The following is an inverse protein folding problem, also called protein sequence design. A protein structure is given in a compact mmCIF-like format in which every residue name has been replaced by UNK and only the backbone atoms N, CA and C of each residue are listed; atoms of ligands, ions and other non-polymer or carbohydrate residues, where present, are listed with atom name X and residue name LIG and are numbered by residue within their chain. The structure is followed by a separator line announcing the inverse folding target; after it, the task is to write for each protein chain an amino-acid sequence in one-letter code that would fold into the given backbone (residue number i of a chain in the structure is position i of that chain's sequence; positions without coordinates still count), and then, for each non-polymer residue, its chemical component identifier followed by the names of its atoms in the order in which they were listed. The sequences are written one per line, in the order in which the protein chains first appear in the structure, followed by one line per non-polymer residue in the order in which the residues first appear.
data_IF_658732000656
#
_entry.id   IF_658732000656
#
_cell.length_a   1.000
_cell.length_b   1.000
_cell.length_c   1.000
_cell.angle_alpha   90.00
_cell.angle_beta   90.00
_cell.angle_gamma   90.00
#
_symmetry.space_group_name_H-M   'P 1'
#
loop_
_entity.id
_entity.type
_entity.pdbx_description
1 polymer ?
#
# COMPACT_ATOMS: atom_id res chain seq x y z
N UNK A 1 32.93 4.03 22.75
CA UNK A 1 32.19 4.29 21.75
C UNK A 1 30.57 4.76 22.39
N UNK A 2 30.56 5.93 21.15
CA UNK A 2 29.02 6.41 21.08
C UNK A 2 27.92 6.09 20.91
N UNK A 3 27.25 5.63 20.97
CA UNK A 3 26.08 5.15 20.27
C UNK A 3 25.29 6.43 19.57
N UNK A 4 24.98 6.86 18.45
CA UNK A 4 24.35 7.16 17.87
C UNK A 4 22.80 6.83 17.79
N UNK A 5 22.30 7.92 18.28
CA UNK A 5 20.44 7.98 18.34
C UNK A 5 19.94 7.40 17.33
N UNK A 6 19.21 6.45 17.05
CA UNK A 6 18.23 6.37 15.66
C UNK A 6 17.57 7.40 15.05
N UNK A 7 17.68 7.93 13.74
CA UNK A 7 16.96 8.74 13.39
C UNK A 7 15.57 8.46 12.63
N UNK A 8 14.56 8.57 13.47
CA UNK A 8 13.19 8.29 13.20
C UNK A 8 12.63 9.35 11.96
N UNK A 9 13.08 9.10 10.38
CA UNK A 9 12.45 9.97 9.63
C UNK A 9 11.36 9.80 8.76
N UNK A 10 10.70 9.83 9.58
CA UNK A 10 8.85 9.93 9.40
C UNK A 10 8.71 11.32 9.08
N UNK A 11 8.37 11.64 7.37
CA UNK A 11 8.24 12.85 6.93
C UNK A 11 6.52 12.98 7.10
N UNK A 12 6.30 14.81 7.40
CA UNK A 12 5.45 14.58 7.56
C UNK A 12 3.89 14.53 6.61
N UNK A 13 4.33 13.94 5.26
CA UNK A 13 3.21 13.12 4.53
C UNK A 13 3.37 12.01 5.03
N UNK A 14 3.74 11.64 5.32
CA UNK A 14 3.51 9.59 5.62
C UNK A 14 2.46 9.99 7.00
N UNK A 15 2.94 10.73 7.72
CA UNK A 15 2.18 10.82 8.95
C UNK A 15 0.64 11.33 8.77
N UNK A 16 0.44 12.01 7.94
CA UNK A 16 -0.86 12.78 7.36
C UNK A 16 -1.49 11.93 6.51
N UNK A 17 -1.36 11.10 5.54
CA UNK A 17 -1.54 10.28 4.53
C UNK A 17 -1.62 8.78 4.82
N UNK A 18 -2.31 8.24 6.25
CA UNK A 18 -2.72 6.65 6.29
C UNK A 18 -3.82 6.16 5.44
N UNK A 19 -4.24 5.13 4.58
CA UNK A 19 -5.30 4.57 4.45
C UNK A 19 -6.07 4.86 5.60
N UNK A 20 -7.51 5.48 5.35
CA UNK A 20 -8.56 5.41 6.33
C UNK A 20 -9.42 4.66 5.68
N UNK A 21 -9.79 3.35 6.61
CA UNK A 21 -11.25 2.47 6.31
C UNK A 21 -12.17 3.53 6.02
N UNK A 22 -13.83 2.84 4.91
CA UNK A 22 -14.57 3.67 4.75
C UNK A 22 -15.25 3.48 6.07
N UNK A 23 -16.02 4.53 6.37
CA UNK A 23 -17.77 4.36 7.28
C UNK A 23 -18.27 3.80 6.69
N UNK A 24 -18.63 2.50 6.92
CA UNK A 24 -20.05 1.55 6.68
C UNK A 24 -21.14 2.63 6.61
N UNK A 25 -21.66 2.93 6.04
CA UNK A 25 -23.56 3.73 6.83
C UNK A 25 -24.52 2.49 6.69
N UNK A 26 -24.40 2.59 7.95
CA UNK A 26 -25.58 1.55 8.73
C UNK A 26 -27.00 2.48 7.90
N UNK A 27 -27.77 1.96 6.92
CA UNK A 27 -28.80 2.39 6.33
C UNK A 27 -30.09 1.76 7.37
N UNK A 28 -30.50 2.87 8.01
CA UNK A 28 -32.08 2.74 8.99
C UNK A 28 -33.26 2.05 8.65
N UNK A 29 -33.79 1.48 9.06
CA UNK A 29 -34.86 0.53 8.88
C UNK A 29 -35.70 1.53 8.86
N UNK A 30 -36.86 1.58 7.16
CA UNK A 30 -38.33 2.05 7.48
C UNK A 30 -39.10 0.96 7.75
N UNK A 31 -39.57 1.52 9.07
CA UNK A 31 -40.79 0.93 8.71
C UNK A 31 -42.11 0.78 8.07
N UNK A 32 -42.42 -0.64 7.90
CA UNK A 32 -43.53 -0.37 7.47
C UNK A 32 -44.63 -0.81 7.83
N UNK A 33 -46.24 -0.51 7.72
CA UNK A 33 -47.07 -0.12 8.00
C UNK A 33 -47.69 -1.75 8.67
N UNK A 34 -48.41 -2.21 9.63
CA UNK A 34 -48.96 -3.28 9.53
C UNK A 34 -49.68 -3.88 9.36
N UNK A 35 -49.88 -4.64 8.76
CA UNK A 35 -50.83 -5.47 7.75
C UNK A 35 -51.98 -6.44 8.83
N UNK A 36 -52.98 -5.82 9.32
CA UNK A 36 -53.99 -7.01 10.32
C UNK A 36 -54.38 -7.67 9.01
N UNK A 37 -53.73 -8.93 9.54
CA UNK A 37 -54.07 -10.27 8.84
C UNK A 37 -54.62 -10.98 9.73
N UNK A 38 -56.74 -10.87 9.63
CA UNK A 38 -57.19 -11.98 10.29
C UNK A 38 -57.48 -13.08 9.99
N UNK A 39 -57.14 -14.04 10.67
CA UNK A 39 -56.77 -15.49 10.29
C UNK A 39 -58.32 -16.22 9.91
N UNK A 40 -57.93 -16.74 8.70
CA UNK A 40 -59.05 -17.57 8.31
C UNK A 40 -59.61 -18.79 8.17
N UNK A 41 -60.34 -19.21 9.11
CA UNK A 41 -60.52 -20.57 9.36
C UNK A 41 -61.27 -21.07 8.42
N UNK A 42 -60.79 -22.54 8.04
CA UNK A 42 -61.53 -22.71 6.43
C UNK A 42 -61.10 -24.56 6.85
N UNK A 43 -61.37 -24.87 8.09
CA UNK A 43 -61.70 -26.15 8.44
C UNK A 43 -62.85 -27.03 8.07
N UNK A 44 -62.87 -27.82 6.92
CA UNK A 44 -64.66 -28.37 7.05
C UNK A 44 -64.23 -29.90 8.08
N UNK A 45 -66.34 -30.28 8.37
CA UNK A 45 -66.30 -30.92 9.39
C UNK A 45 -65.88 -32.56 8.64
N UNK A 46 -65.16 -32.81 7.38
CA UNK A 46 -64.94 -33.61 6.64
C UNK A 46 -63.79 -34.38 7.27
N UNK A 47 -62.32 -33.09 7.39
CA UNK A 47 -61.05 -33.01 8.19
C UNK A 47 -60.78 -33.81 9.43
N UNK A 48 -62.13 -32.79 10.16
CA UNK A 48 -61.97 -33.13 11.75
C UNK A 48 -62.64 -34.63 12.18
N UNK A 49 -63.37 -35.35 10.92
CA UNK A 49 -63.75 -36.63 11.32
C UNK A 49 -62.93 -37.57 10.70
N UNK A 50 -62.40 -37.21 9.77
CA UNK A 50 -61.67 -38.33 9.25
C UNK A 50 -60.29 -38.41 9.40
N UNK A 51 -59.43 -38.00 10.49
CA UNK A 51 -58.09 -38.79 11.14
C UNK A 51 -57.77 -39.95 11.30
N UNK A 52 -56.40 -39.82 10.82
CA UNK A 52 -56.04 -41.09 10.70
C UNK A 52 -56.03 -41.41 12.21
N UNK A 53 -56.38 -43.02 12.47
CA UNK A 53 -56.58 -43.81 13.57
C UNK A 53 -55.13 -44.65 13.36
N UNK A 54 -54.47 -44.82 15.00
CA UNK A 54 -53.69 -45.62 15.07
C UNK A 54 -54.30 -47.19 15.25
N UNK A 55 -53.56 -48.42 14.17
CA UNK A 55 -54.51 -49.42 14.62
C UNK A 55 -54.58 -50.03 15.40
N UNK A 56 -55.06 -50.84 16.29
CA UNK A 56 -55.02 -51.95 17.93
C UNK A 56 -53.98 -52.65 17.57
N UNK A 57 -53.45 -52.94 17.66
CA UNK A 57 -52.72 -54.37 17.56
C UNK A 57 -53.19 -55.48 19.09
N UNK A 58 -53.55 -56.56 18.62
CA UNK A 58 -54.01 -57.47 19.00
C UNK A 58 -52.52 -58.80 19.15
N UNK A 59 -52.58 -58.68 20.30
CA UNK A 59 -51.43 -59.47 21.12
C UNK A 59 -51.12 -60.90 21.06
N UNK A 60 -50.74 -61.66 19.91
CA UNK A 60 -50.83 -62.90 20.23
C UNK A 60 -50.14 -63.74 21.53
N UNK A 61 -50.88 -63.99 22.18
CA UNK A 61 -50.14 -65.20 23.05
C UNK A 61 -49.94 -66.48 22.56
N UNK A 62 -48.73 -66.99 23.04
CA UNK A 62 -48.50 -68.01 22.37
C UNK A 62 -48.12 -69.03 23.56
N UNK A 63 -48.85 -70.29 23.12
CA UNK A 63 -48.92 -71.04 24.14
C UNK A 63 -47.33 -71.92 24.87
N UNK A 64 -46.85 -71.35 25.91
CA UNK A 64 -45.48 -72.48 26.37
C UNK A 64 -46.17 -74.14 26.30
N UNK A 65 -45.07 -74.60 26.08
CA UNK A 65 -45.12 -75.85 25.89
C UNK A 65 -43.65 -76.44 26.69
N UNK A 66 -43.82 -76.89 28.04
CA UNK A 66 -42.73 -76.90 28.56
C UNK A 66 -42.36 -78.47 28.48
N UNK A 67 -41.57 -78.36 27.61
CA UNK A 67 -41.61 -80.21 26.97
C UNK A 67 -39.74 -80.49 27.48
N UNK A 68 -39.54 -81.26 28.87
CA UNK A 68 -37.98 -81.03 28.73
C UNK A 68 -37.99 -82.57 27.84
N UNK A 69 -36.84 -82.42 27.20
CA UNK A 69 -36.02 -83.30 25.81
C UNK A 69 -35.23 -84.21 27.21
N UNK A 70 -34.93 -85.37 26.85
CA UNK A 70 -33.70 -86.32 27.32
C UNK A 70 -32.51 -85.88 26.62
N UNK A 71 -31.61 -86.06 27.34
CA UNK A 71 -30.43 -86.02 26.94
C UNK A 71 -29.81 -86.25 25.37
N UNK A 72 -29.30 -85.91 24.87
CA UNK A 72 -29.19 -86.51 23.34
C UNK A 72 -27.20 -86.44 23.70
N UNK A 73 -26.89 -88.67 23.51
CA UNK A 73 -25.63 -88.57 22.95
C UNK A 73 -25.12 -88.47 21.79
N UNK A 74 -24.68 -87.62 21.66
CA UNK A 74 -24.45 -87.21 19.69
C UNK A 74 -23.23 -87.22 19.50
N UNK A 75 -21.89 -87.58 20.32
CA UNK A 75 -20.44 -87.88 19.92
C UNK A 75 -20.52 -88.90 18.97
N UNK A 76 -19.57 -88.63 18.01
CA UNK A 76 -19.41 -89.74 16.82
C UNK A 76 -17.97 -89.72 16.99
N UNK A 77 -17.84 -91.44 16.53
CA UNK A 77 -16.39 -91.45 16.52
C UNK A 77 -15.19 -90.90 16.35
N UNK A 78 -15.09 -90.05 15.04
CA UNK A 78 -14.76 -88.70 14.87
C UNK A 78 -14.17 -87.83 15.81
N UNK A 79 -15.44 -87.15 16.11
CA UNK A 79 -15.12 -86.43 17.24
C UNK A 79 -14.18 -86.85 18.82
N UNK A 80 -14.45 -88.20 18.99
CA UNK A 80 -13.73 -89.01 19.84
C UNK A 80 -12.43 -88.66 20.05
N UNK A 81 -12.14 -89.46 18.86
CA UNK A 81 -10.80 -89.75 18.04
C UNK A 81 -9.67 -88.92 17.35
N UNK A 82 -10.33 -87.63 17.03
CA UNK A 82 -9.86 -86.61 16.58
C UNK A 82 -9.87 -85.39 17.29
N UNK A 83 -9.09 -85.15 17.81
CA UNK A 83 -8.94 -84.31 18.95
C UNK A 83 -7.78 -83.46 18.62
N UNK A 84 -7.54 -81.70 18.70
CA UNK A 84 -6.59 -81.20 18.43
C UNK A 84 -5.60 -81.41 19.34
N UNK A 85 -4.32 -82.49 19.26
CA UNK A 85 -3.29 -82.88 19.60
C UNK A 85 -2.01 -81.22 19.74
N UNK A 86 -1.81 -80.54 20.95
CA UNK A 86 -0.78 -80.03 21.73
C UNK A 86 0.57 -80.00 20.52
N UNK A 87 1.43 -79.12 19.52
CA UNK A 87 2.74 -79.56 18.90
C UNK A 87 3.41 -79.60 19.80
N UNK A 88 5.09 -80.51 20.12
CA UNK A 88 5.64 -80.07 20.89
C UNK A 88 7.05 -79.13 19.73
N UNK A 89 7.46 -78.29 20.32
CA UNK A 89 8.30 -77.25 19.63
C UNK A 89 9.50 -77.82 19.92
N UNK A 90 9.83 -78.54 18.08
CA UNK A 90 11.95 -78.97 18.05
C UNK A 90 12.56 -78.03 18.21
N UNK A 91 13.75 -78.26 19.91
CA UNK A 91 14.43 -77.80 20.15
C UNK A 91 15.51 -77.23 18.86
N UNK A 92 15.68 -76.05 19.07
CA UNK A 92 16.90 -75.56 17.84
C UNK A 92 18.38 -76.02 17.83
N UNK A 93 18.99 -76.90 16.96
CA UNK A 93 19.79 -77.05 17.15
C UNK A 93 21.06 -76.32 17.01
N UNK A 94 21.94 -75.63 18.29
CA UNK A 94 22.53 -74.72 17.97
C UNK A 94 24.39 -75.13 17.23
N UNK A 95 24.31 -74.62 16.25
CA UNK A 95 26.12 -74.71 15.26
C UNK A 95 26.86 -74.30 16.19
N UNK A 96 28.17 -75.10 16.00
CA UNK A 96 29.17 -74.58 16.85
C UNK A 96 29.83 -73.10 16.20
N UNK A 97 30.90 -71.99 17.18
CA UNK A 97 30.61 -71.07 16.60
C UNK A 97 32.39 -71.38 15.64
N UNK A 98 32.01 -70.66 14.19
CA UNK A 98 33.55 -71.10 13.59
C UNK A 98 34.79 -70.44 14.27
N UNK A 99 35.76 -70.66 14.57
CA UNK A 99 36.79 -70.16 15.06
C UNK A 99 37.51 -69.34 13.42
N UNK A 100 37.48 -67.84 13.61
CA UNK A 100 38.06 -67.40 12.83
C UNK A 100 39.75 -67.28 13.12
N UNK A 101 40.33 -67.88 12.40
CA UNK A 101 42.16 -67.38 12.85
C UNK A 101 42.47 -65.66 12.53
N UNK A 102 42.38 -65.03 13.30
CA UNK A 102 42.61 -63.68 13.28
C UNK A 102 44.28 -63.49 13.14
N UNK A 103 44.70 -63.64 11.50
CA UNK A 103 45.88 -63.82 10.94
C UNK A 103 46.37 -62.20 10.54
N UNK A 104 46.93 -61.48 10.85
CA UNK A 104 46.78 -60.08 10.54
C UNK A 104 47.73 -59.60 9.11
N UNK A 105 46.79 -58.97 8.10
CA UNK A 105 46.53 -58.84 6.78
C UNK A 105 47.40 -58.01 6.94
N UNK A 106 49.05 -57.68 6.26
CA UNK A 106 49.74 -56.60 5.71
C UNK A 106 49.67 -56.77 3.79
N UNK A 107 48.50 -55.66 4.04
CA UNK A 107 48.02 -55.44 2.78
C UNK A 107 48.45 -53.99 2.02
N UNK A 108 49.95 -53.36 2.88
CA UNK A 108 50.58 -52.07 2.18
C UNK A 108 51.19 -52.77 1.02
N UNK A 109 50.61 -52.00 -0.16
CA UNK A 109 51.69 -52.11 -1.46
C UNK A 109 52.60 -50.81 -1.48
N UNK A 110 53.16 -50.78 -1.93
CA UNK A 110 54.67 -49.99 -2.48
C UNK A 110 54.48 -48.32 -3.15
N UNK A 111 53.31 -49.15 -3.57
CA UNK A 111 52.62 -47.49 -4.37
C UNK A 111 51.72 -46.57 -3.14
N UNK A 112 51.09 -47.70 -1.93
CA UNK A 112 50.52 -46.66 -0.96
C UNK A 112 51.60 -46.09 0.30
N UNK A 113 52.27 -46.75 0.39
CA UNK A 113 53.95 -46.26 1.33
C UNK A 113 54.52 -45.35 0.61
N UNK A 114 54.71 -45.78 -0.50
CA UNK A 114 55.76 -43.85 -1.04
C UNK A 114 55.21 -42.76 -1.71
N UNK A 115 53.63 -42.66 -1.95
CA UNK A 115 53.17 -41.66 -2.71
C UNK A 115 51.66 -41.42 -1.22
N UNK A 116 52.06 -40.95 0.13
CA UNK A 116 51.12 -40.79 1.02
C UNK A 116 50.53 -38.97 -0.28
N UNK A 117 49.06 -38.68 0.36
CA UNK A 117 48.41 -37.44 0.13
C UNK A 117 49.75 -36.72 1.12
N UNK A 118 50.57 -35.58 0.21
CA UNK A 118 51.43 -34.29 0.55
C UNK A 118 50.17 -33.01 0.31
N UNK A 119 49.99 -32.30 1.73
CA UNK A 119 49.81 -31.09 2.06
C UNK A 119 50.65 -29.99 1.38
N UNK A 120 50.10 -29.64 0.48
CA UNK A 120 50.92 -28.10 -0.33
C UNK A 120 50.22 -26.77 0.49
N UNK A 121 51.44 -26.32 0.43
CA UNK A 121 51.43 -24.82 1.13
C UNK A 121 50.32 -23.89 -0.18
N UNK A 122 49.61 -22.89 0.50
CA UNK A 122 49.04 -22.70 -0.59
C UNK A 122 49.75 -20.66 -0.64
N UNK A 123 50.05 -20.67 -2.48
CA UNK A 123 50.91 -19.29 -2.07
C UNK A 123 49.78 -18.41 -1.55
N UNK A 124 51.39 -17.49 -0.73
CA UNK A 124 50.11 -16.11 -0.89
C UNK A 124 49.98 -15.68 -1.81
N UNK A 125 49.11 -14.60 -2.33
CA UNK A 125 48.87 -13.55 -3.13
C UNK A 125 50.22 -12.51 -2.57
N UNK A 126 50.88 -12.28 -4.02
CA UNK A 126 51.51 -11.07 -3.81
C UNK A 126 50.87 -9.40 -4.17
N UNK A 127 49.99 -8.71 -3.13
CA UNK A 127 49.83 -7.19 -3.39
C UNK A 127 50.13 -6.62 -4.12
N UNK A 128 50.54 -6.34 -5.21
CA UNK A 128 51.22 -4.99 -5.76
C UNK A 128 50.89 -3.85 -5.07
N UNK A 129 51.60 -2.81 -3.76
CA UNK A 129 51.02 -1.66 -3.47
C UNK A 129 51.60 -0.48 -4.60
N UNK A 130 50.25 -0.37 -5.09
CA UNK A 130 50.17 0.56 -6.23
C UNK A 130 50.74 2.04 -5.78
N UNK A 131 52.42 2.26 -5.75
CA UNK A 131 52.82 3.44 -5.39
C UNK A 131 52.34 4.58 -6.30
N UNK A 132 51.65 5.05 -6.97
CA UNK A 132 51.66 6.14 -8.09
C UNK A 132 50.25 6.84 -6.45
N UNK A 133 50.68 7.30 -5.88
CA UNK A 133 50.34 8.69 -4.84
C UNK A 133 50.33 9.81 -5.94
N UNK A 134 49.39 10.30 -5.81
CA UNK A 134 49.12 11.89 -6.56
C UNK A 134 49.25 12.70 -5.46
N UNK A 135 50.07 13.17 -4.93
CA UNK A 135 50.16 14.63 -4.04
C UNK A 135 50.89 15.98 -4.32
N UNK A 136 49.79 15.83 -5.87
CA UNK A 136 49.61 17.00 -6.46
C UNK A 136 48.58 17.60 -5.71
N UNK A 137 48.66 19.25 -5.42
CA UNK A 137 47.61 20.55 -5.04
C UNK A 137 47.06 20.59 -6.65
N UNK A 138 45.93 20.22 -7.04
CA UNK A 138 45.13 20.26 -8.18
C UNK A 138 44.58 21.73 -8.53
N UNK A 139 45.13 22.39 -8.83
CA UNK A 139 44.88 23.72 -9.48
C UNK A 139 43.31 23.84 -9.68
N UNK A 140 42.48 24.50 -8.52
CA UNK A 140 40.66 23.99 -8.37
C UNK A 140 40.67 25.75 -9.36
N UNK A 141 41.20 26.89 -9.18
CA UNK A 141 40.97 27.83 -10.11
C UNK A 141 40.97 28.09 -11.85
N UNK A 142 39.84 28.36 -12.04
CA UNK A 142 40.01 28.12 -13.82
C UNK A 142 39.90 29.77 -13.91
N UNK A 143 40.51 30.01 -15.25
CA UNK A 143 41.00 31.34 -15.90
C UNK A 143 39.35 32.11 -15.90
N UNK A 144 38.21 31.66 -15.86
CA UNK A 144 36.91 31.96 -16.10
C UNK A 144 36.50 33.03 -14.53
N UNK A 145 37.05 31.92 -13.75
CA UNK A 145 36.43 32.29 -12.14
C UNK A 145 37.26 33.80 -11.73
N UNK A 146 38.71 33.74 -12.13
CA UNK A 146 39.35 34.96 -11.84
C UNK A 146 39.13 35.77 -12.52
N UNK A 147 38.86 35.52 -14.30
CA UNK A 147 38.91 36.50 -15.12
C UNK A 147 37.31 37.78 -14.90
N UNK A 148 36.24 37.04 -14.40
CA UNK A 148 34.47 37.47 -14.35
C UNK A 148 34.08 36.57 -12.97
N UNK A 149 34.62 37.93 -11.84
CA UNK A 149 34.08 38.32 -10.58
C UNK A 149 32.84 39.23 -10.89
N UNK A 150 32.01 39.57 -9.97
CA UNK A 150 30.80 39.62 -9.74
C UNK A 150 31.64 41.60 -9.61
N UNK A 151 31.04 42.36 -10.59
CA UNK A 151 30.89 43.95 -10.63
C UNK A 151 29.95 44.70 -10.24
N UNK A 152 30.16 45.52 -9.18
CA UNK A 152 29.02 46.12 -8.71
C UNK A 152 28.76 47.31 -9.60
N UNK A 153 27.24 47.93 -10.51
CA UNK A 153 27.79 48.71 -11.36
C UNK A 153 26.76 50.04 -10.53
N UNK A 154 27.25 51.10 -11.30
CA UNK A 154 26.91 52.28 -10.68
C UNK A 154 25.50 52.99 -11.12
N UNK A 155 24.46 53.02 -10.02
CA UNK A 155 23.37 53.50 -10.30
C UNK A 155 23.21 54.52 -11.39
N UNK A 156 22.44 54.40 -12.95
CA UNK A 156 22.18 55.18 -13.66
C UNK A 156 21.15 56.66 -13.07
N UNK A 157 21.74 57.62 -13.32
CA UNK A 157 20.97 59.22 -13.21
C UNK A 157 19.73 59.05 -14.09
N UNK A 158 18.93 59.35 -13.51
CA UNK A 158 17.57 59.63 -14.33
C UNK A 158 18.15 61.05 -14.69
N UNK A 159 17.45 60.99 -16.35
CA UNK A 159 17.47 62.19 -17.49
C UNK A 159 16.01 62.36 -17.60
N UNK A 160 15.71 63.18 -16.60
CA UNK A 160 14.39 64.06 -16.43
C UNK A 160 14.38 65.28 -16.79
N UNK A 161 13.86 65.92 -18.21
CA UNK A 161 13.82 67.07 -18.67
C UNK A 161 13.46 67.64 -17.46
N UNK A 162 14.08 68.90 -16.84
CA UNK A 162 13.33 70.02 -15.56
C UNK A 162 12.69 70.93 -17.07
N UNK A 163 11.12 70.81 -16.71
CA UNK A 163 10.05 70.89 -17.41
C UNK A 163 10.17 72.71 -17.26
N UNK A 164 10.87 73.36 -18.23
CA UNK A 164 10.77 74.68 -17.84
C UNK A 164 9.69 75.22 -18.80
N UNK A 165 8.79 76.11 -17.76
CA UNK A 165 7.84 76.61 -18.34
C UNK A 165 7.50 77.18 -19.87
N UNK A 166 7.30 76.58 -20.32
CA UNK A 166 6.49 76.96 -21.61
C UNK A 166 5.50 77.94 -22.43
N UNK A 167 4.78 78.21 -21.23
CA UNK A 167 3.48 79.28 -21.42
C UNK A 167 3.64 80.25 -20.44
N UNK A 168 4.71 81.30 -21.69
CA UNK A 168 4.64 82.59 -20.80
C UNK A 168 5.48 83.50 -21.89
N UNK A 169 4.49 83.55 -23.07
CA UNK A 169 4.22 84.44 -24.00
C UNK A 169 3.46 85.25 -24.26
N UNK A 170 3.45 87.09 -23.73
CA UNK A 170 2.28 87.58 -23.45
C UNK A 170 1.72 87.52 -24.65
N UNK A 171 0.55 86.85 -25.07
CA UNK A 171 -0.28 87.42 -26.39
C UNK A 171 -1.16 88.05 -26.31
N UNK A 172 -1.03 89.07 -27.16
CA UNK A 172 -2.10 90.19 -26.95
C UNK A 172 -3.18 89.87 -27.93
N UNK A 173 -4.04 89.66 -27.13
CA UNK A 173 -5.33 89.08 -27.89
C UNK A 173 -6.14 90.38 -28.89
N UNK A 174 -5.97 91.58 -28.98
CA UNK A 174 -6.42 92.13 -30.25
C UNK A 174 -6.83 91.81 -31.28
N UNK A 175 -8.51 91.48 -31.38
CA UNK A 175 -8.92 91.60 -32.87
C UNK A 175 -9.21 92.18 -33.61
N UNK A 176 -8.74 92.11 -34.97
CA UNK A 176 -9.13 93.21 -36.12
C UNK A 176 -10.70 94.09 -35.98
N UNK A 177 -11.90 93.28 -35.43
CA UNK A 177 -13.05 94.27 -34.95
C UNK A 177 -12.54 95.47 -33.91
N UNK A 178 -11.48 95.07 -32.94
CA UNK A 178 -11.92 95.86 -32.01
C UNK A 178 -10.47 96.84 -32.39
N UNK A 179 -10.02 96.58 -33.21
CA UNK A 179 -8.78 97.59 -33.56
C UNK A 179 -9.47 99.02 -34.53
N UNK A 180 -10.64 98.62 -35.35
CA UNK A 180 -11.25 99.30 -36.64
C UNK A 180 -12.40 99.94 -35.87
N UNK A 181 -13.10 99.65 -35.62
CA UNK A 181 -14.39 100.24 -35.01
C UNK A 181 -14.32 99.91 -33.52
N UNK A 182 -13.60 101.67 -33.02
CA UNK A 182 -13.64 102.30 -32.09
C UNK A 182 -15.41 103.50 -32.40
N UNK A 183 -15.45 103.66 -31.17
CA UNK A 183 -16.91 104.82 -30.85
C UNK A 183 -15.83 106.08 -31.97
N UNK A 184 -16.71 106.32 -32.77
CA UNK A 184 -16.80 107.86 -33.13
C UNK A 184 -17.81 108.80 -32.74
N UNK A 185 -17.05 109.89 -32.91
CA UNK A 185 -17.91 111.17 -32.10
C UNK A 185 -18.72 111.31 -33.16
N UNK A 186 -20.18 111.39 -33.24
CA UNK A 186 -21.07 111.63 -33.95
C UNK A 186 -20.79 113.53 -34.19
N UNK A 187 -21.04 114.00 -35.76
CA UNK A 187 -21.07 115.44 -35.94
C UNK A 187 -22.31 115.85 -35.76
N UNK A 188 -22.73 117.05 -35.13
CA UNK A 188 -24.15 117.60 -34.72
C UNK A 188 -24.20 117.87 -36.45
N UNK A 189 -25.19 118.36 -36.70
CA UNK A 189 -25.68 118.90 -37.37
C UNK A 189 -26.43 120.29 -37.63
N UNK A 190 -25.12 121.15 -38.01
CA UNK A 190 -25.52 122.64 -37.73
C UNK A 190 -26.62 123.35 -37.78
N UNK A 191 -27.75 122.46 -38.05
CA UNK A 191 -29.36 122.45 -38.41
C UNK A 191 -29.56 122.58 -36.97
N UNK A 192 -29.22 121.20 -36.29
CA UNK A 192 -29.98 121.30 -34.84
C UNK A 192 -29.45 122.43 -33.75
N UNK A 193 -27.91 122.96 -34.09
CA UNK A 193 -27.74 123.85 -33.25
C UNK A 193 -28.78 125.38 -33.34
N UNK A 194 -29.29 125.31 -34.27
CA UNK A 194 -30.34 126.50 -34.65
C UNK A 194 -32.12 126.06 -33.89
N UNK A 195 -32.45 124.94 -34.23
CA UNK A 195 -33.44 124.76 -33.94
C UNK A 195 -33.27 124.25 -32.05
N UNK A 196 -32.44 123.94 -31.41
CA UNK A 196 -31.97 124.11 -29.74
C UNK A 196 -32.12 125.50 -29.20
N UNK A 197 -32.39 126.70 -29.99
CA UNK A 197 -32.10 127.76 -29.01
C UNK A 197 -33.93 128.74 -29.45
N UNK A 198 -34.79 127.69 -29.43
CA UNK A 198 -36.30 128.31 -29.73
C UNK A 198 -37.05 128.08 -28.76
N UNK A 199 -36.35 127.82 -27.71
CA UNK A 199 -37.42 127.25 -26.06
C UNK A 199 -36.63 128.00 -25.66
#
# INVERSE_FOLDING_TARGET
HQEIPDFDASTTNRATYTWKDPLIRTKGSSELPDKSSIPFYSETTNRDAFTWKDPEMKTKRRPQSDRELPPFYGETTHAATFTPKIPVRGKAVSRPEHRTNDVPFYGETSNKAHFPPKNAERTKAIKRMNTIGYDGEIATETTTKVAFPPKEASKQKSLRPKDAALFGRDTSWKTTNNGVFTPKKVNQCPAEYYMSKRE
#
